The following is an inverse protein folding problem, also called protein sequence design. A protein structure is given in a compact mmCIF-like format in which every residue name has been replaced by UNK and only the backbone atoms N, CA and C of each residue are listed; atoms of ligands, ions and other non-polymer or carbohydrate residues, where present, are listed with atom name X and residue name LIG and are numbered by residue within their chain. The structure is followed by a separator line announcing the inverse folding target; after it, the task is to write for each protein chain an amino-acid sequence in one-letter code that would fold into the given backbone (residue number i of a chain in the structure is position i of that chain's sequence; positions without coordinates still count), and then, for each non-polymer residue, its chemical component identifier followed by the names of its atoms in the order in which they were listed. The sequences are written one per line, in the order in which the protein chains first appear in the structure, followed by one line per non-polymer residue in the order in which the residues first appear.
data_IF_807092330773
#
_entry.id   IF_807092330773
#
_cell.length_a   1.000
_cell.length_b   1.000
_cell.length_c   1.000
_cell.angle_alpha   90.00
_cell.angle_beta   90.00
_cell.angle_gamma   90.00
#
_symmetry.space_group_name_H-M   'P 1'
#
loop_
_entity.id
_entity.type
_entity.pdbx_description
1 polymer ?
#
# COMPACT_ATOMS: atom_id res chain seq x y z
N UNK A 1 -52.43 33.64 19.94
CA UNK A 1 -54.07 33.51 20.24
C UNK A 1 -54.60 34.60 20.91
N UNK A 2 -53.45 34.82 22.74
CA UNK A 2 -54.33 35.34 23.62
C UNK A 2 -53.90 36.67 23.02
N UNK A 3 -53.31 36.94 22.73
CA UNK A 3 -53.24 38.91 21.96
C UNK A 3 -54.54 39.17 21.01
N UNK A 4 -54.87 37.83 19.88
CA UNK A 4 -56.16 38.30 19.09
C UNK A 4 -56.90 38.64 19.82
N UNK A 5 -57.45 37.58 20.71
CA UNK A 5 -58.34 37.08 21.80
C UNK A 5 -58.50 38.90 22.47
N UNK A 6 -57.88 39.47 23.01
CA UNK A 6 -57.30 40.15 24.01
C UNK A 6 -57.72 42.13 22.99
N UNK A 7 -57.32 41.84 21.70
CA UNK A 7 -57.38 42.81 20.60
C UNK A 7 -58.72 42.70 20.29
N UNK A 8 -59.73 41.46 19.87
CA UNK A 8 -61.00 41.90 19.75
C UNK A 8 -62.11 42.00 20.80
N UNK A 9 -62.00 42.14 22.10
CA UNK A 9 -62.56 42.67 23.29
C UNK A 9 -62.50 44.03 23.69
N UNK A 10 -60.92 44.54 23.27
CA UNK A 10 -60.81 46.15 23.84
C UNK A 10 -61.29 46.73 22.36
N UNK A 11 -61.81 46.38 21.16
CA UNK A 11 -62.28 47.06 20.07
C UNK A 11 -63.79 47.11 20.40
N UNK A 12 -64.57 46.21 21.19
CA UNK A 12 -65.95 46.64 21.35
C UNK A 12 -66.70 47.74 22.02
N UNK A 13 -66.99 48.39 21.30
CA UNK A 13 -67.69 50.12 21.68
C UNK A 13 -68.72 49.79 23.15
N UNK A 14 -67.76 50.65 23.80
CA UNK A 14 -68.56 50.90 25.41
C UNK A 14 -67.62 50.15 26.48
N UNK A 15 -66.50 49.37 26.16
CA UNK A 15 -65.40 48.99 27.01
C UNK A 15 -66.32 48.23 28.77
N UNK A 16 -67.15 47.24 28.56
CA UNK A 16 -67.67 46.82 29.68
C UNK A 16 -66.86 45.96 30.47
N UNK A 17 -65.65 45.62 30.38
CA UNK A 17 -64.51 44.96 30.94
C UNK A 17 -63.62 44.82 30.79
N UNK A 18 -62.36 44.76 31.86
CA UNK A 18 -60.69 44.39 31.55
C UNK A 18 -60.62 43.35 31.85
N UNK A 19 -59.87 42.38 30.15
CA UNK A 19 -59.20 41.34 30.46
C UNK A 19 -57.97 40.80 31.48
N UNK A 20 -57.84 40.07 32.02
CA UNK A 20 -56.25 39.90 33.11
C UNK A 20 -56.01 38.98 32.10
N UNK A 21 -56.48 37.77 31.97
CA UNK A 21 -55.76 36.86 31.63
C UNK A 21 -56.69 35.88 30.01
N UNK A 22 -56.18 35.65 29.61
CA UNK A 22 -56.84 34.49 29.02
C UNK A 22 -56.75 32.93 28.58
N UNK A 23 -56.26 31.82 29.40
CA UNK A 23 -56.17 30.97 29.39
C UNK A 23 -57.06 29.94 28.27
N UNK A 24 -56.04 29.66 27.59
CA UNK A 24 -56.59 28.21 26.44
C UNK A 24 -57.24 27.10 27.03
N UNK A 25 -58.36 26.69 27.08
CA UNK A 25 -58.89 25.34 27.70
C UNK A 25 -58.50 24.17 26.91
N UNK A 26 -58.15 23.23 26.72
CA UNK A 26 -57.81 22.33 25.86
C UNK A 26 -58.39 22.32 24.80
N UNK A 27 -57.59 22.32 23.34
CA UNK A 27 -57.67 22.56 21.91
C UNK A 27 -58.90 21.02 21.91
N UNK A 28 -59.69 20.95 22.10
CA UNK A 28 -59.89 19.27 21.37
C UNK A 28 -59.87 19.03 19.80
N UNK A 29 -58.80 18.40 19.25
CA UNK A 29 -58.62 18.46 17.88
C UNK A 29 -60.05 17.02 17.94
N UNK A 30 -60.67 17.31 16.50
CA UNK A 30 -61.75 16.39 16.06
C UNK A 30 -60.36 14.88 15.63
N UNK A 31 -60.61 13.63 16.37
CA UNK A 31 -59.54 12.44 15.99
C UNK A 31 -59.36 12.51 14.73
N UNK A 32 -60.38 12.34 14.06
CA UNK A 32 -59.91 12.06 12.28
C UNK A 32 -58.99 13.06 11.92
N UNK A 33 -58.38 14.10 12.18
CA UNK A 33 -57.54 15.40 12.19
C UNK A 33 -55.92 14.75 12.74
N UNK A 34 -56.28 14.60 13.94
CA UNK A 34 -54.93 13.82 14.63
C UNK A 34 -54.17 13.14 14.35
N UNK A 35 -55.13 11.86 13.98
CA UNK A 35 -54.39 10.80 12.85
C UNK A 35 -54.16 10.87 11.73
N UNK A 36 -54.24 11.71 11.29
CA UNK A 36 -54.15 12.49 9.57
C UNK A 36 -53.28 13.10 9.72
N UNK A 37 -52.72 14.11 10.62
CA UNK A 37 -51.82 14.83 11.04
C UNK A 37 -50.43 13.63 11.58
N UNK A 38 -50.36 13.01 12.60
CA UNK A 38 -49.50 11.62 12.92
C UNK A 38 -49.09 10.73 11.72
N UNK A 39 -50.10 10.28 10.93
CA UNK A 39 -49.66 9.78 9.40
C UNK A 39 -48.79 10.78 9.01
N UNK A 40 -49.19 11.52 8.81
CA UNK A 40 -47.89 12.67 7.90
C UNK A 40 -46.66 12.76 8.34
N UNK A 41 -46.70 12.75 9.53
CA UNK A 41 -45.95 13.04 10.44
C UNK A 41 -44.70 11.76 10.42
N UNK A 42 -45.33 10.76 10.48
CA UNK A 42 -44.39 9.50 10.55
C UNK A 42 -44.12 9.17 9.21
N UNK A 43 -44.74 9.59 8.17
CA UNK A 43 -44.32 9.16 6.83
C UNK A 43 -43.55 9.97 6.34
N UNK A 44 -43.10 11.56 6.63
CA UNK A 44 -42.29 12.51 6.84
C UNK A 44 -40.43 12.02 7.47
N UNK A 45 -40.99 11.43 8.76
CA UNK A 45 -39.86 11.15 9.60
C UNK A 45 -39.26 9.98 8.77
N UNK A 46 -40.00 8.90 8.16
CA UNK A 46 -39.74 7.90 7.02
C UNK A 46 -39.03 8.39 6.08
N UNK A 47 -39.58 9.28 5.00
CA UNK A 47 -38.63 9.75 4.19
C UNK A 47 -37.78 10.35 4.35
N UNK A 48 -37.55 11.36 5.44
CA UNK A 48 -36.08 12.20 5.79
C UNK A 48 -34.85 10.83 5.70
N UNK A 49 -35.32 9.78 6.85
CA UNK A 49 -35.10 8.59 7.41
C UNK A 49 -34.07 8.01 5.98
N UNK A 50 -34.89 7.70 5.14
CA UNK A 50 -34.70 6.66 4.46
C UNK A 50 -33.65 7.74 3.07
N UNK A 51 -33.87 9.17 3.20
CA UNK A 51 -33.12 9.94 2.08
C UNK A 51 -31.71 10.32 2.76
N UNK A 52 -31.67 10.34 4.31
CA UNK A 52 -30.32 10.01 4.81
C UNK A 52 -29.46 8.40 4.57
N UNK A 53 -30.27 7.33 4.95
CA UNK A 53 -29.71 6.14 4.15
C UNK A 53 -29.05 6.24 3.15
N UNK A 54 -29.81 7.05 1.67
CA UNK A 54 -29.56 6.78 0.29
C UNK A 54 -28.22 8.01 0.31
N UNK A 55 -28.36 9.14 0.99
CA UNK A 55 -27.33 9.93 1.16
C UNK A 55 -25.87 9.47 1.76
N UNK A 56 -25.88 8.63 2.78
CA UNK A 56 -24.72 7.81 3.36
C UNK A 56 -24.16 6.87 2.49
N UNK A 57 -25.00 5.82 1.71
CA UNK A 57 -24.49 4.86 1.23
C UNK A 57 -24.24 5.34 -0.44
N UNK A 58 -24.59 6.58 -0.87
CA UNK A 58 -23.87 7.09 -2.41
C UNK A 58 -22.29 7.33 -1.54
N UNK A 59 -22.47 8.12 -0.31
CA UNK A 59 -20.66 8.76 -0.11
C UNK A 59 -20.05 7.99 0.47
N UNK A 60 -20.43 6.37 0.79
CA UNK A 60 -19.72 5.47 1.33
C UNK A 60 -19.28 4.73 0.06
N UNK A 61 -20.34 4.71 -1.18
CA UNK A 61 -19.58 4.09 -2.10
C UNK A 61 -18.85 5.17 -3.22
N UNK A 62 -18.88 6.69 -2.81
CA UNK A 62 -17.98 7.55 -3.55
C UNK A 62 -16.43 6.90 -3.01
N UNK A 63 -16.72 7.20 -1.74
CA UNK A 63 -15.52 7.03 -0.84
C UNK A 63 -14.91 5.93 -1.23
N UNK A 64 -15.35 4.42 -1.39
CA UNK A 64 -14.67 3.18 -1.65
C UNK A 64 -14.52 3.17 -3.20
N UNK A 65 -14.88 3.88 -4.17
CA UNK A 65 -14.18 4.18 -5.64
C UNK A 65 -13.77 5.14 -5.41
N UNK A 66 -13.01 5.81 -4.66
CA UNK A 66 -12.08 6.96 -4.78
C UNK A 66 -10.77 6.16 -3.94
N UNK A 67 -11.28 5.32 -2.91
CA UNK A 67 -10.11 4.96 -2.42
C UNK A 67 -9.41 3.90 -3.63
N UNK A 68 -10.63 2.99 -3.91
CA UNK A 68 -9.68 1.81 -5.00
C UNK A 68 -9.30 2.34 -6.33
N UNK A 69 -9.23 3.62 -6.84
CA UNK A 69 -8.52 3.81 -7.78
C UNK A 69 -7.29 4.83 -7.35
N UNK A 70 -7.38 5.51 -5.71
CA UNK A 70 -6.40 5.73 -5.45
C UNK A 70 -5.37 4.58 -5.22
N UNK A 71 -5.59 3.76 -4.43
CA UNK A 71 -4.70 2.39 -4.27
C UNK A 71 -4.07 1.91 -5.97
N UNK A 72 -5.14 1.83 -6.79
CA UNK A 72 -4.81 0.84 -7.90
C UNK A 72 -3.50 2.16 -8.67
N UNK A 73 -3.97 3.60 -8.80
CA UNK A 73 -2.97 4.35 -9.35
C UNK A 73 -1.16 4.60 -8.02
N UNK A 74 -1.79 3.97 -7.21
CA UNK A 74 -0.29 4.36 -6.39
C UNK A 74 0.45 3.32 -6.77
N UNK A 75 -0.60 1.79 -6.85
CA UNK A 75 0.86 0.79 -7.05
C UNK A 75 1.00 0.98 -8.79
N UNK A 76 0.37 1.43 -9.59
CA UNK A 76 0.90 1.40 -10.70
C UNK A 76 2.08 2.57 -11.03
N UNK A 77 2.00 3.76 -10.20
CA UNK A 77 3.23 4.40 -9.88
C UNK A 77 4.39 4.00 -8.88
N UNK A 78 3.89 3.07 -8.41
CA UNK A 78 5.43 2.30 -7.79
C UNK A 78 5.75 1.77 -8.73
N UNK A 79 5.19 0.56 -9.27
CA UNK A 79 5.41 -0.54 -10.03
C UNK A 79 6.66 0.05 -11.26
N UNK A 80 5.76 0.94 -11.86
CA UNK A 80 6.65 2.21 -12.75
C UNK A 80 8.02 2.51 -11.91
N UNK A 81 7.44 3.26 -10.94
CA UNK A 81 8.84 3.56 -9.96
C UNK A 81 10.20 2.68 -10.07
N UNK A 82 9.77 1.25 -9.82
CA UNK A 82 10.54 0.38 -9.71
C UNK A 82 10.66 -0.29 -10.66
N UNK A 83 10.39 -0.31 -11.96
CA UNK A 83 11.06 -1.02 -13.44
C UNK A 83 11.91 0.58 -13.77
N UNK A 84 11.63 1.75 -13.53
CA UNK A 84 12.55 2.53 -14.03
C UNK A 84 14.09 3.09 -13.08
N UNK A 85 13.82 2.32 -12.33
CA UNK A 85 14.74 2.37 -10.77
C UNK A 85 15.97 0.62 -11.74
N UNK A 86 15.33 -0.02 -11.96
CA UNK A 86 15.61 -1.28 -12.01
C UNK A 86 16.35 -0.52 -13.73
N UNK A 87 15.95 -0.43 -14.71
CA UNK A 87 16.16 0.37 -15.59
C UNK A 87 17.59 1.04 -15.45
N UNK A 88 17.47 2.06 -14.82
CA UNK A 88 18.35 3.32 -14.67
C UNK A 88 19.91 1.74 -13.94
N UNK A 89 19.62 1.25 -12.77
CA UNK A 89 20.62 0.60 -12.09
C UNK A 89 21.64 -0.07 -12.89
N UNK A 90 20.09 -1.01 -13.89
CA UNK A 90 21.35 -1.70 -15.27
C UNK A 90 21.96 -0.87 -15.96
N UNK A 91 21.21 0.22 -16.32
CA UNK A 91 21.86 1.06 -17.70
C UNK A 91 23.26 1.39 -16.91
N UNK A 92 23.61 2.39 -15.86
CA UNK A 92 24.85 2.53 -14.95
C UNK A 92 25.84 1.17 -14.76
N UNK A 93 25.12 0.39 -14.28
CA UNK A 93 25.95 -1.30 -14.12
C UNK A 93 26.42 -1.71 -15.75
N UNK A 94 25.94 -1.57 -16.95
CA UNK A 94 26.17 -1.53 -18.03
C UNK A 94 27.64 -0.90 -18.43
N UNK A 95 27.35 0.44 -18.21
CA UNK A 95 28.50 1.98 -18.68
C UNK A 95 29.58 1.38 -17.59
N UNK A 96 29.38 0.85 -16.42
CA UNK A 96 30.10 0.56 -15.64
C UNK A 96 31.37 -0.19 -16.32
N UNK A 97 30.61 -1.43 -16.23
CA UNK A 97 31.25 -2.75 -16.96
C UNK A 97 31.71 -1.99 -18.30
N UNK A 98 31.21 -1.66 -19.19
CA UNK A 98 31.95 -0.92 -20.10
C UNK A 98 33.26 -0.54 -20.07
N UNK A 99 33.46 0.55 -19.22
CA UNK A 99 34.61 1.15 -18.88
C UNK A 99 35.82 0.50 -18.24
N UNK A 100 35.33 -0.59 -17.28
CA UNK A 100 35.91 -1.23 -16.81
C UNK A 100 37.10 -2.38 -18.14
N UNK A 101 36.28 -2.92 -18.78
CA UNK A 101 36.45 -3.87 -19.73
C UNK A 101 37.35 -3.01 -20.88
N UNK A 102 36.86 -1.91 -21.30
CA UNK A 102 37.70 -0.81 -21.71
C UNK A 102 39.13 -0.27 -20.86
N UNK A 103 38.89 -0.29 -19.82
CA UNK A 103 40.64 -0.09 -18.98
C UNK A 103 41.49 -1.07 -18.76
N UNK A 104 40.78 -3.16 -18.88
CA UNK A 104 41.66 -4.07 -18.95
C UNK A 104 42.48 -4.08 -20.18
N UNK A 105 43.26 -3.70 -19.87
CA UNK A 105 44.34 -3.76 -21.12
C UNK A 105 44.68 -5.26 -20.50
N UNK A 106 44.96 -6.08 -21.73
CA UNK A 106 45.62 -7.26 -22.15
C UNK A 106 46.68 -7.78 -21.45
N UNK A 107 47.66 -6.17 -21.41
CA UNK A 107 49.03 -6.26 -20.78
C UNK A 107 48.77 -5.69 -19.42
N UNK A 108 47.64 -5.80 -18.53
CA UNK A 108 47.58 -5.53 -17.37
C UNK A 108 46.61 -6.97 -16.88
N UNK A 109 46.01 -7.37 -17.69
CA UNK A 109 45.78 -9.32 -17.25
C UNK A 109 46.40 -9.90 -17.30
N UNK A 110 47.59 -10.19 -18.32
CA UNK A 110 48.58 -10.52 -18.07
C UNK A 110 49.57 -10.60 -16.91
N UNK A 111 49.72 -9.24 -16.51
CA UNK A 111 50.79 -8.79 -15.22
C UNK A 111 49.73 -8.87 -14.33
N UNK A 112 48.69 -9.12 -14.21
CA UNK A 112 47.72 -9.94 -12.91
C UNK A 112 48.22 -11.27 -12.83
N UNK A 113 47.80 -11.92 -14.59
CA UNK A 113 48.22 -13.61 -14.47
C UNK A 113 49.26 -14.05 -13.71
N UNK A 114 50.43 -13.01 -14.40
CA UNK A 114 51.63 -13.35 -13.73
C UNK A 114 52.08 -13.39 -11.99
N UNK A 115 51.48 -12.12 -11.40
CA UNK A 115 51.49 -11.60 -10.00
C UNK A 115 51.14 -13.25 -9.14
N UNK A 116 49.68 -13.23 -9.82
CA UNK A 116 48.72 -15.00 -8.78
C UNK A 116 49.53 -15.98 -9.21
N UNK A 117 50.07 -16.05 -10.40
CA UNK A 117 51.11 -17.31 -10.85
C UNK A 117 52.61 -17.17 -9.68
N UNK A 118 53.16 -16.12 -9.57
CA UNK A 118 53.93 -16.10 -8.45
C UNK A 118 53.76 -16.15 -7.10
N UNK A 119 52.53 -15.80 -6.80
CA UNK A 119 52.19 -16.25 -5.47
C UNK A 119 51.93 -17.55 -5.36
N UNK A 120 51.24 -18.11 -6.52
CA UNK A 120 50.68 -19.71 -6.59
C UNK A 120 52.50 -20.67 -6.25
N UNK A 121 53.46 -20.04 -7.18
CA UNK A 121 54.64 -20.74 -6.86
C UNK A 121 55.37 -20.37 -5.44
N UNK A 122 55.11 -19.11 -4.97
CA UNK A 122 55.53 -19.31 -3.34
C UNK A 122 54.88 -20.07 -2.53
N UNK A 123 53.35 -20.70 -2.84
CA UNK A 123 52.84 -21.60 -1.87
C UNK A 123 53.26 -22.93 -1.96
N UNK A 124 53.44 -23.06 -3.45
CA UNK A 124 54.29 -24.20 -3.79
C UNK A 124 55.49 -24.20 -3.23
N UNK A 125 56.32 -24.10 -3.26
CA UNK A 125 57.93 -23.72 -2.33
C UNK A 125 57.66 -24.09 -0.61
N UNK A 126 55.76 -23.76 0.10
CA UNK A 126 55.92 -23.75 1.25
C UNK A 126 55.54 -25.10 1.69
N UNK A 127 54.64 -25.61 0.73
CA UNK A 127 53.91 -26.77 0.30
C UNK A 127 54.40 -28.02 -0.86
N UNK A 128 55.25 -28.79 -0.62
CA UNK A 128 55.71 -29.62 -0.95
C UNK A 128 55.28 -30.83 -1.38
N UNK A 129 53.83 -31.03 -0.86
CA UNK A 129 53.32 -31.90 -1.52
C UNK A 129 52.01 -32.09 -2.75
N UNK A 130 51.82 -30.92 -3.39
CA UNK A 130 50.85 -30.97 -4.26
C UNK A 130 51.52 -31.16 -5.47
N UNK A 131 50.94 -32.60 -5.70
CA UNK A 131 51.48 -33.19 -7.21
C UNK A 131 50.61 -32.52 -8.68
N UNK A 132 50.81 -31.95 -8.99
CA UNK A 132 50.46 -30.75 -9.86
C UNK A 132 50.53 -30.76 -11.77
N UNK A 133 48.99 -31.23 -12.11
CA UNK A 133 49.51 -31.10 -14.26
C UNK A 133 49.28 -29.36 -14.39
N UNK A 134 50.09 -29.09 -15.02
CA UNK A 134 50.10 -28.12 -15.82
C UNK A 134 49.95 -28.39 -17.54
N UNK A 135 48.32 -28.27 -17.62
CA UNK A 135 47.99 -27.96 -19.14
C UNK A 135 48.56 -26.95 -20.13
N UNK A 136 49.49 -27.11 -20.94
CA UNK A 136 50.21 -26.36 -21.95
C UNK A 136 48.58 -25.81 -22.76
N UNK A 137 49.04 -24.60 -22.05
CA UNK A 137 47.82 -23.36 -22.87
C UNK A 137 46.96 -22.99 -22.49
N UNK A 138 46.61 -22.61 -20.78
CA UNK A 138 45.38 -21.83 -19.86
C UNK A 138 46.11 -21.63 -18.93
N UNK A 139 45.61 -20.52 -18.54
CA UNK A 139 45.74 -19.58 -17.16
C UNK A 139 45.61 -20.11 -15.89
N UNK A 140 44.26 -20.93 -15.88
CA UNK A 140 44.00 -21.78 -14.65
C UNK A 140 44.14 -23.24 -14.38
N UNK A 141 44.90 -22.96 -13.52
CA UNK A 141 45.41 -24.10 -12.66
C UNK A 141 44.31 -25.09 -11.96
N UNK A 142 44.00 -26.16 -11.99
CA UNK A 142 43.02 -27.24 -11.41
C UNK A 142 43.57 -27.83 -10.54
N UNK A 143 43.44 -27.13 -8.96
CA UNK A 143 43.64 -28.15 -8.05
C UNK A 143 43.25 -29.34 -7.94
N UNK A 144 43.75 -30.29 -7.83
CA UNK A 144 43.39 -31.73 -7.46
C UNK A 144 43.83 -32.33 -6.12
N UNK A 145 43.06 -31.68 -5.02
CA UNK A 145 43.52 -32.39 -3.44
C UNK A 145 43.30 -33.73 -3.39
N UNK A 146 44.40 -34.91 -3.98
CA UNK A 146 44.33 -36.61 -3.39
C UNK A 146 44.12 -36.76 -2.20
N UNK A 147 42.89 -37.05 -1.47
CA UNK A 147 42.66 -37.31 0.02
C UNK A 147 43.27 -39.19 -0.58
N UNK A 148 44.25 -39.81 -0.63
CA UNK A 148 44.48 -40.77 -0.12
C UNK A 148 45.86 -41.47 -0.77
N UNK A 149 45.42 -41.70 1.38
CA UNK A 149 45.99 -42.77 1.73
C UNK A 149 44.98 -44.12 2.52
N UNK A 150 45.05 -44.96 1.52
CA UNK A 150 44.49 -46.26 1.66
C UNK A 150 43.30 -46.56 1.46
N UNK A 151 42.62 -47.86 0.79
CA UNK A 151 41.55 -48.33 0.67
C UNK A 151 41.22 -49.43 2.33
N UNK A 152 40.41 -49.79 2.68
CA UNK A 152 40.03 -50.77 3.51
C UNK A 152 38.71 -51.66 2.70
N UNK A 153 39.18 -52.57 2.41
CA UNK A 153 38.06 -53.81 2.18
C UNK A 153 36.92 -53.17 3.38
N UNK A 154 35.32 -53.84 2.47
CA UNK A 154 34.74 -54.07 3.74
C UNK A 154 33.73 -54.91 2.98
N UNK A 155 33.84 -56.16 2.14
CA UNK A 155 32.62 -56.79 1.83
C UNK A 155 31.52 -56.17 2.87
N UNK A 156 30.21 -56.29 1.76
CA UNK A 156 28.93 -56.69 2.76
C UNK A 156 27.92 -56.95 1.29
N UNK A 157 27.74 -58.85 1.78
CA UNK A 157 27.14 -59.59 0.99
C UNK A 157 25.56 -59.18 0.72
N UNK A 158 24.91 -59.74 0.05
CA UNK A 158 23.31 -59.75 0.28
C UNK A 158 22.82 -60.71 0.05
#
# INVERSE_FOLDING_TARGET
IEQGIREQIENLDGKPVSVESVQLREIVLPIKIKEQIERVQIANQESERVRYEVLRAKQEAEKRAAQATGEAEAKRIEAQGRADAVTIEAKAQAVANKSIAESLTPNLLHMQQIEVQGKFNEALRENKDAKIFLTPGGSTPNIWVDTKDKPRDTVINK
#
